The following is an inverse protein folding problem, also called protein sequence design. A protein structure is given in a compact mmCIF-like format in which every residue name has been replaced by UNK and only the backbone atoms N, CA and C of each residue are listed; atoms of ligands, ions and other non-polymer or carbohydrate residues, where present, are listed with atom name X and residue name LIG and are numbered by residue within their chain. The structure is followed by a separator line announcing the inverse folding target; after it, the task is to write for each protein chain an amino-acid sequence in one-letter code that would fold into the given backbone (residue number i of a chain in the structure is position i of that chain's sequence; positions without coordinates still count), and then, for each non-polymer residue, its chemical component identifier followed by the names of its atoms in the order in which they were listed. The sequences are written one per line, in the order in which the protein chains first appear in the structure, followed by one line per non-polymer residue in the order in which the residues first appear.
data_IF_861489598964
#
_entry.id   IF_861489598964
#
_cell.length_a   1.000
_cell.length_b   1.000
_cell.length_c   1.000
_cell.angle_alpha   90.00
_cell.angle_beta   90.00
_cell.angle_gamma   90.00
#
_symmetry.space_group_name_H-M   'P 1'
#
loop_
_entity.id
_entity.type
_entity.pdbx_description
1 polymer ?
#
# COMPACT_ATOMS: atom_id res chain seq x y z
N UNK A 1 -7.79 -7.30 8.54
CA UNK A 1 -6.13 -6.84 9.26
C UNK A 1 -5.82 -6.22 8.07
N UNK A 2 -5.47 -5.28 7.93
CA UNK A 2 -4.01 -4.30 7.21
C UNK A 2 -2.86 -4.81 7.57
N UNK A 3 -2.27 -5.64 6.46
CA UNK A 3 -1.16 -5.92 6.59
C UNK A 3 -0.08 -4.90 6.79
N UNK A 4 0.42 -5.23 8.51
CA UNK A 4 1.65 -3.91 8.79
C UNK A 4 2.70 -3.75 7.83
N UNK A 5 3.04 -4.69 6.94
CA UNK A 5 4.02 -4.72 6.24
C UNK A 5 4.05 -3.99 4.71
N UNK A 6 2.36 -3.99 4.09
CA UNK A 6 2.34 -3.08 3.29
C UNK A 6 1.81 -1.57 3.73
N UNK A 7 1.66 -1.17 4.99
CA UNK A 7 1.20 -0.17 5.27
C UNK A 7 2.71 0.41 5.83
N UNK A 8 3.59 0.06 6.22
CA UNK A 8 4.96 0.60 6.60
C UNK A 8 5.58 0.87 5.20
N UNK A 9 5.33 -0.21 3.89
CA UNK A 9 6.11 0.30 2.20
C UNK A 9 5.26 1.27 1.77
N UNK A 10 4.01 1.17 2.26
CA UNK A 10 3.19 2.56 1.50
C UNK A 10 3.67 4.08 2.18
N UNK A 11 3.90 3.60 3.44
CA UNK A 11 4.57 4.96 4.55
C UNK A 11 6.14 4.91 3.68
N UNK A 12 7.15 4.72 3.91
CA UNK A 12 8.49 4.77 3.28
C UNK A 12 8.35 5.09 1.67
N UNK A 13 7.13 4.42 0.79
CA UNK A 13 6.96 5.33 -0.70
C UNK A 13 7.04 6.63 -0.62
N UNK A 14 5.43 7.31 0.53
CA UNK A 14 4.88 8.70 0.75
C UNK A 14 5.76 9.70 1.21
N UNK A 15 6.61 8.82 1.90
CA UNK A 15 7.98 9.77 2.56
C UNK A 15 9.22 10.21 1.29
N UNK A 16 9.60 9.04 0.39
CA UNK A 16 10.41 9.30 -0.46
C UNK A 16 9.89 10.33 -1.94
N UNK A 17 8.42 9.75 -1.77
CA UNK A 17 7.65 10.80 -2.98
C UNK A 17 7.74 12.03 -2.28
N UNK A 18 7.68 12.80 -1.22
CA UNK A 18 7.48 13.94 -0.29
C UNK A 18 9.30 14.71 -0.80
N UNK A 19 9.53 14.03 -0.36
CA UNK A 19 11.45 14.23 -0.28
C UNK A 19 11.96 14.64 -1.83
N UNK A 20 11.29 14.02 -2.71
CA UNK A 20 11.00 14.17 -4.28
C UNK A 20 10.53 15.29 -4.73
N UNK A 21 9.65 15.93 -3.94
CA UNK A 21 8.90 16.89 -4.69
C UNK A 21 7.41 16.51 -5.32
N UNK A 22 7.17 15.36 -5.62
CA UNK A 22 6.29 14.74 -6.62
C UNK A 22 5.08 14.93 -6.04
N UNK A 23 4.09 15.04 -6.71
CA UNK A 23 2.90 15.65 -6.50
C UNK A 23 2.31 14.16 -6.82
N UNK A 24 1.80 13.54 -5.57
CA UNK A 24 0.87 12.47 -4.83
C UNK A 24 -0.44 12.83 -5.30
N UNK A 25 -1.18 12.35 -5.78
CA UNK A 25 -2.71 11.86 -6.23
C UNK A 25 -3.10 10.39 -5.42
N UNK A 26 -4.65 10.31 -5.00
CA UNK A 26 -4.98 9.65 -4.13
C UNK A 26 -5.57 8.12 -5.16
N UNK A 27 -5.45 8.34 -6.13
CA UNK A 27 -5.31 7.54 -7.36
C UNK A 27 -4.16 6.79 -7.40
N UNK A 28 -3.10 7.36 -7.09
CA UNK A 28 -1.70 7.12 -7.04
C UNK A 28 -0.97 6.35 -6.42
N UNK A 29 -2.08 7.02 -5.41
CA UNK A 29 -1.65 5.69 -3.59
C UNK A 29 -2.56 4.66 -3.50
N UNK A 30 -3.31 4.43 -4.33
CA UNK A 30 -4.74 3.00 -4.53
C UNK A 30 -3.98 2.26 -5.48
N UNK A 31 -3.31 3.09 -6.65
CA UNK A 31 -2.31 1.90 -7.35
C UNK A 31 -1.30 1.42 -6.29
N UNK A 32 -0.22 2.25 -6.18
CA UNK A 32 0.48 1.54 -5.63
C UNK A 32 0.19 0.94 -3.74
N UNK A 33 -0.71 0.88 -3.69
CA UNK A 33 -1.14 0.30 -2.78
C UNK A 33 -1.27 -1.50 -3.21
N UNK A 34 -2.45 -1.61 -4.28
CA UNK A 34 -2.41 -2.29 -4.68
C UNK A 34 -1.40 -3.39 -5.67
N UNK A 35 -0.32 -2.70 -6.15
CA UNK A 35 1.25 -3.01 -6.49
C UNK A 35 1.56 -3.32 -5.30
N UNK A 36 1.87 -3.43 -3.96
CA UNK A 36 2.62 -3.36 -2.59
C UNK A 36 1.74 -4.46 -2.12
N UNK A 37 0.63 -5.06 -1.89
CA UNK A 37 0.00 -6.09 -1.95
C UNK A 37 0.30 -7.38 -2.64
N UNK A 38 0.56 -7.43 -4.29
CA UNK A 38 1.15 -8.10 -5.02
C UNK A 38 2.37 -8.31 -5.03
N UNK A 39 3.28 -7.52 -4.80
CA UNK A 39 4.69 -7.51 -4.46
C UNK A 39 4.64 -8.21 -3.47
N UNK A 40 4.28 -8.14 -2.41
CA UNK A 40 4.39 -8.88 -0.76
C UNK A 40 3.99 -10.49 -0.85
N UNK A 41 3.23 -10.65 -1.99
CA UNK A 41 2.60 -11.93 -2.16
C UNK A 41 1.39 -11.81 -1.26
N UNK A 42 0.74 -11.43 -0.55
CA UNK A 42 -0.32 -10.74 0.28
C UNK A 42 -1.46 -11.60 -0.29
N UNK A 43 -1.69 -13.19 -0.28
CA UNK A 43 -2.71 -14.31 -0.20
C UNK A 43 -3.88 -13.50 -0.09
N UNK A 44 -4.58 -13.33 -1.68
CA UNK A 44 -5.80 -12.89 -1.58
C UNK A 44 -6.68 -14.16 -0.16
N UNK A 45 -6.18 -14.46 -0.05
CA UNK A 45 -6.98 -15.25 1.10
C UNK A 45 -7.02 -14.56 2.82
N UNK A 46 -5.36 -14.02 2.70
CA UNK A 46 -5.38 -12.63 3.81
C UNK A 46 -5.89 -11.74 3.84
N UNK A 47 -6.70 -11.48 2.45
CA UNK A 47 -7.42 -10.53 2.06
C UNK A 47 -8.79 -10.29 2.58
N UNK A 48 -8.75 -10.69 3.41
CA UNK A 48 -9.76 -11.14 4.63
C UNK A 48 -10.62 -9.42 4.67
N UNK A 49 -11.91 -10.06 3.39
CA UNK A 49 -13.09 -9.44 3.93
C UNK A 49 -13.59 -10.01 5.58
N UNK A 50 -13.83 -8.18 6.21
CA UNK A 50 -14.51 -8.58 7.55
C UNK A 50 -15.68 -8.86 7.35
N UNK A 51 -16.04 -10.06 7.54
CA UNK A 51 -17.30 -10.42 8.36
C UNK A 51 -17.34 -10.14 9.87
N UNK A 52 -17.63 -8.85 10.04
CA UNK A 52 -18.65 -8.41 11.15
C UNK A 52 -20.08 -9.26 11.23
#
# INVERSE_FOLDING_TARGET
VTQPDVEEALFKWVRHMEEKQKHISGQMLIAKHEKFENVLEVPKDERLTSAG
#
